data_IF_218873509633
#
_entry.id   IF_218873509633
#
_cell.length_a   1.000
_cell.length_b   1.000
_cell.length_c   1.000
_cell.angle_alpha   90.00
_cell.angle_beta   90.00
_cell.angle_gamma   90.00
#
_symmetry.space_group_name_H-M   'P 1'
#
loop_
_entity.id
_entity.type
_entity.pdbx_description
1 polymer ?
#
# COMPACT_ATOMS: atom_id res chain seq x y z
N UNK A 1 -1.34 27.35 3.23
CA UNK A 1 -1.11 25.84 2.08
C UNK A 1 0.05 24.94 2.93
N UNK A 2 -0.23 23.77 2.50
CA UNK A 2 0.46 23.01 2.90
C UNK A 2 1.16 22.63 1.98
N UNK A 3 2.74 22.15 2.42
CA UNK A 3 3.83 22.22 1.48
C UNK A 3 3.98 20.91 0.70
N UNK A 4 3.88 20.77 0.01
CA UNK A 4 4.18 19.29 -1.18
C UNK A 4 5.54 19.12 -1.09
N UNK A 5 6.15 17.84 -0.56
CA UNK A 5 7.27 17.28 -1.84
C UNK A 5 7.03 16.52 -2.65
N UNK A 6 7.94 16.26 -3.80
CA UNK A 6 8.01 15.28 -4.50
C UNK A 6 9.34 14.44 -4.38
N UNK A 7 9.29 13.46 -4.64
CA UNK A 7 10.27 12.75 -4.68
C UNK A 7 10.27 11.47 -6.19
N UNK A 8 11.44 11.14 -6.81
CA UNK A 8 11.54 10.24 -7.82
C UNK A 8 11.67 8.87 -7.27
N UNK A 9 11.24 7.74 -6.80
CA UNK A 9 11.88 6.95 -6.05
C UNK A 9 12.17 5.71 -7.38
N UNK A 10 13.51 5.20 -7.16
CA UNK A 10 13.80 4.74 -8.28
C UNK A 10 13.22 2.84 -7.71
N UNK A 11 12.31 2.32 -8.97
CA UNK A 11 12.45 0.89 -8.68
C UNK A 11 13.13 0.37 -9.18
N UNK A 12 13.87 0.44 -10.31
CA UNK A 12 14.79 -0.13 -11.64
C UNK A 12 15.39 0.38 -12.38
N UNK A 13 16.03 -0.44 -13.05
CA UNK A 13 16.74 0.53 -14.58
C UNK A 13 16.61 -0.51 -15.61
N UNK A 14 16.29 0.14 -16.80
CA UNK A 14 15.62 -0.26 -18.04
C UNK A 14 17.70 -1.09 -18.97
N UNK A 15 17.56 -2.10 -19.58
CA UNK A 15 18.80 -2.25 -20.20
C UNK A 15 20.05 -1.02 -20.79
N UNK A 16 19.09 0.07 -21.56
CA UNK A 16 19.48 1.36 -21.56
C UNK A 16 20.28 2.16 -20.86
N UNK A 17 20.17 1.43 -19.55
CA UNK A 17 20.79 2.65 -18.20
C UNK A 17 19.96 3.66 -17.85
N UNK A 18 18.24 3.71 -18.41
CA UNK A 18 17.25 4.44 -17.79
C UNK A 18 16.63 3.84 -16.60
N UNK A 19 16.80 5.10 -15.55
CA UNK A 19 16.00 4.39 -14.64
C UNK A 19 14.55 4.55 -14.85
N UNK A 20 13.56 3.82 -13.84
CA UNK A 20 12.54 3.50 -13.81
C UNK A 20 12.19 4.29 -12.52
N UNK A 21 11.14 4.93 -12.69
CA UNK A 21 11.04 5.64 -11.11
C UNK A 21 9.64 5.88 -10.76
N UNK A 22 8.83 5.76 -9.76
CA UNK A 22 7.65 6.26 -9.31
C UNK A 22 7.68 7.69 -8.36
N UNK A 23 6.28 8.56 -9.24
CA UNK A 23 6.42 9.67 -8.33
C UNK A 23 5.58 9.55 -7.37
N UNK A 24 6.34 9.96 -6.38
CA UNK A 24 6.12 9.87 -4.95
C UNK A 24 5.63 10.95 -4.13
N UNK A 25 4.32 11.86 -3.84
CA UNK A 25 4.11 13.46 -3.52
C UNK A 25 3.74 12.92 -2.19
N UNK A 26 4.21 14.06 -1.08
CA UNK A 26 4.12 13.49 0.74
C UNK A 26 3.50 14.91 0.84
N UNK A 27 2.67 15.05 1.66
CA UNK A 27 2.40 15.80 2.73
C UNK A 27 1.91 15.93 4.08
N UNK A 28 3.18 16.68 4.81
CA UNK A 28 2.91 16.64 6.42
C UNK A 28 2.07 17.75 6.76
N UNK A 29 1.43 16.72 7.70
CA UNK A 29 0.64 17.42 8.73
C UNK A 29 1.60 18.37 9.26
N UNK A 30 0.73 19.98 10.20
CA UNK A 30 1.30 20.51 10.84
C UNK A 30 1.68 19.89 12.04
N UNK A 31 2.45 20.23 12.87
CA UNK A 31 2.42 19.79 13.92
C UNK A 31 2.47 20.85 14.86
N UNK A 32 1.28 20.94 15.82
CA UNK A 32 0.59 21.79 16.68
C UNK A 32 0.83 21.39 17.72
N UNK A 33 1.64 21.95 19.10
CA UNK A 33 2.30 21.81 20.45
C UNK A 33 1.05 21.07 21.31
N UNK A 34 0.88 19.92 22.00
CA UNK A 34 -0.02 19.51 22.14
C UNK A 34 -1.19 19.20 22.23
N UNK A 35 -1.49 18.75 20.50
CA UNK A 35 -2.30 18.18 19.54
C UNK A 35 -1.72 16.71 19.11
N UNK A 36 -2.25 15.42 19.09
CA UNK A 36 -2.08 14.12 18.54
C UNK A 36 -2.03 13.68 17.09
N UNK A 37 -1.67 13.67 16.64
CA UNK A 37 -1.36 13.91 15.10
C UNK A 37 -2.33 12.82 14.54
N UNK A 38 -2.71 13.21 13.10
CA UNK A 38 -4.24 12.21 13.01
C UNK A 38 -3.45 10.93 12.33
N UNK A 39 -3.92 10.16 12.10
CA UNK A 39 -3.93 8.75 10.76
C UNK A 39 -3.13 9.38 9.52
N UNK A 40 -1.98 8.85 9.60
CA UNK A 40 -1.19 8.87 8.18
C UNK A 40 -2.16 7.91 6.59
N UNK A 41 -2.27 8.86 5.72
CA UNK A 41 -2.94 8.09 4.61
C UNK A 41 -1.90 8.06 3.41
N UNK A 42 -1.81 6.10 3.05
CA UNK A 42 -1.59 5.88 2.04
C UNK A 42 -2.39 6.08 0.97
N UNK A 43 -2.03 6.50 -0.99
CA UNK A 43 -2.77 6.70 -1.66
C UNK A 43 -2.34 6.25 -2.72
N UNK A 44 -2.41 5.30 -3.77
CA UNK A 44 -1.83 4.43 -5.07
C UNK A 44 -2.91 4.70 -6.13
N UNK A 45 -2.27 4.44 -7.04
CA UNK A 45 -3.28 4.00 -8.46
C UNK A 45 -2.23 3.64 -9.58
N UNK A 46 -2.97 2.99 -10.56
CA UNK A 46 -2.01 2.59 -11.63
C UNK A 46 -0.98 1.61 -11.76
N UNK A 47 -1.07 0.90 -10.84
CA UNK A 47 -0.63 -0.44 -11.04
C UNK A 47 -0.40 -1.14 -12.49
N UNK A 48 -2.04 -1.24 -12.59
CA UNK A 48 -2.33 -1.40 -14.18
C UNK A 48 -2.36 -0.48 -15.01
N UNK A 49 -1.61 -0.97 -16.33
CA UNK A 49 -1.63 0.60 -17.14
C UNK A 49 -2.43 0.84 -17.70
N UNK A 50 -3.59 0.28 -18.33
CA UNK A 50 -4.96 0.87 -18.52
C UNK A 50 -5.51 1.67 -17.51
N UNK A 51 -5.45 1.53 -16.65
CA UNK A 51 -6.36 2.13 -15.24
C UNK A 51 -5.70 3.15 -14.63
N UNK A 52 -5.64 4.39 -15.97
CA UNK A 52 -5.77 6.06 -15.36
C UNK A 52 -6.70 6.88 -15.09
N UNK A 53 -7.74 6.41 -14.49
CA UNK A 53 -8.63 6.91 -14.07
C UNK A 53 -8.06 7.51 -12.43
N UNK A 54 -7.73 6.74 -11.69
CA UNK A 54 -6.73 7.19 -10.55
C UNK A 54 -6.08 7.93 -10.49
N UNK A 55 -5.63 8.08 -11.23
CA UNK A 55 -4.02 9.18 -11.77
C UNK A 55 -5.15 10.71 -11.39
N UNK A 56 -6.26 10.52 -12.13
CA UNK A 56 -6.73 12.30 -12.01
C UNK A 56 -7.15 12.29 -10.77
N UNK A 57 -7.97 11.16 -10.31
CA UNK A 57 -8.22 11.55 -8.89
C UNK A 57 -7.27 12.13 -8.09
N UNK A 58 -6.18 11.37 -7.96
CA UNK A 58 -4.93 12.01 -7.20
C UNK A 58 -4.40 12.94 -7.01
N UNK A 59 -4.35 13.61 -8.60
CA UNK A 59 -3.93 15.15 -8.52
C UNK A 59 -4.93 16.20 -8.99
N UNK A 60 -6.24 15.33 -8.72
CA UNK A 60 -7.15 16.61 -7.80
C UNK A 60 -7.20 16.66 -6.37
N UNK A 61 -6.87 15.13 -5.96
CA UNK A 61 -6.67 15.39 -4.92
C UNK A 61 -5.65 16.15 -3.69
N UNK A 62 -4.23 16.09 -4.70
CA UNK A 62 -3.02 16.93 -4.48
C UNK A 62 -3.26 18.18 -4.32
N UNK A 63 -4.09 18.74 -5.53
CA UNK A 63 -4.43 20.43 -5.80
C UNK A 63 -5.28 20.26 -4.44
N UNK A 64 -6.34 20.11 -4.05
CA UNK A 64 -7.38 20.06 -2.96
C UNK A 64 -6.90 20.35 -1.40
N UNK A 65 -5.40 19.40 -1.36
CA UNK A 65 -5.19 19.03 -0.11
C UNK A 65 -3.71 20.14 0.50
N UNK A 66 -3.62 20.87 -0.92
CA UNK A 66 -2.87 21.77 -0.24
C UNK A 66 -3.22 23.29 0.12
N UNK A 67 -4.93 23.12 -0.23
CA UNK A 67 -5.46 24.46 1.19
C UNK A 67 -6.45 23.72 2.02
N UNK A 68 -6.23 22.61 2.03
CA UNK A 68 -7.47 21.82 3.29
C UNK A 68 -6.07 21.54 4.76
N UNK A 69 -7.04 21.94 5.92
CA UNK A 69 -6.38 21.85 7.30
C UNK A 69 -6.39 19.96 7.38
N UNK A 70 -5.15 19.76 6.99
CA UNK A 70 -4.67 18.38 6.86
C UNK A 70 -4.32 17.45 8.57
N UNK A 71 -4.48 16.52 9.17
CA UNK A 71 -4.02 16.38 10.69
C UNK A 71 -3.48 14.92 10.64
N UNK A 72 -3.10 14.35 9.46
CA UNK A 72 -2.41 13.42 9.26
C UNK A 72 -1.72 13.29 7.80
N UNK A 73 -0.33 12.82 8.19
CA UNK A 73 0.52 12.61 6.71
C UNK A 73 -0.06 12.12 5.11
N UNK A 74 -0.21 12.69 4.39
CA UNK A 74 -0.49 11.95 3.19
C UNK A 74 0.42 11.58 2.13
N UNK A 75 0.12 10.52 1.96
CA UNK A 75 1.41 9.85 0.84
C UNK A 75 0.91 9.33 -0.21
N UNK A 76 1.15 10.30 -1.33
CA UNK A 76 0.19 10.09 -2.76
C UNK A 76 1.14 9.44 -4.00
N UNK A 77 0.73 8.59 -4.60
CA UNK A 77 1.36 7.47 -5.48
C UNK A 77 0.27 7.67 -7.09
N UNK A 78 0.52 8.34 -8.28
CA UNK A 78 -0.72 8.79 -8.65
C UNK A 78 -0.30 7.71 -10.30
N UNK A 79 0.66 7.39 -9.92
CA UNK A 79 2.09 6.33 -11.07
C UNK A 79 2.63 4.86 -10.65
N UNK A 80 1.78 3.83 -9.84
CA UNK A 80 2.75 3.35 -9.38
C UNK A 80 3.63 2.29 -10.15
N UNK A 81 3.40 1.78 -11.28
CA UNK A 81 4.35 1.00 -12.34
C UNK A 81 4.36 1.25 -13.56
N UNK A 82 5.78 2.21 -13.49
CA UNK A 82 6.45 2.82 -14.84
C UNK A 82 6.44 1.73 -16.33
N UNK A 83 6.56 0.36 -15.72
CA UNK A 83 6.45 -0.90 -17.22
C UNK A 83 5.04 -0.81 -17.31
N UNK A 84 4.22 -0.99 -16.70
CA UNK A 84 2.72 -1.26 -17.36
C UNK A 84 2.23 -0.15 -17.94
N UNK A 85 2.34 1.09 -17.19
CA UNK A 85 1.98 2.47 -17.80
C UNK A 85 2.70 2.76 -19.40
N UNK A 86 3.79 2.21 -19.65
CA UNK A 86 4.18 2.15 -20.89
C UNK A 86 3.76 0.75 -21.89
N UNK A 87 3.17 -0.51 -21.65
CA UNK A 87 3.28 -1.54 -22.57
C UNK A 87 1.68 -1.16 -23.33
N UNK A 88 2.53 -1.17 -24.71
CA UNK A 88 1.84 -0.99 -25.44
C UNK A 88 1.47 -2.20 -26.59
N UNK A 89 0.37 -2.16 -26.98
CA UNK A 89 0.07 -3.17 -28.03
C UNK A 89 -0.53 -2.46 -28.91
N UNK A 90 -0.22 -2.08 -30.10
CA UNK A 90 -0.69 -1.50 -31.08
C UNK A 90 -0.94 -0.10 -30.19
N UNK A 91 -2.25 0.37 -30.50
CA UNK A 91 -2.62 1.95 -30.09
C UNK A 91 -2.96 1.78 -28.62
N UNK A 92 -2.86 0.41 -28.01
CA UNK A 92 -3.75 0.40 -26.74
C UNK A 92 -2.93 0.06 -26.11
N UNK A 93 -2.66 0.96 -24.37
CA UNK A 93 -2.24 0.30 -22.83
C UNK A 93 -3.10 -0.68 -22.75
N UNK A 94 -2.21 -2.17 -22.39
CA UNK A 94 -2.76 -3.29 -21.74
C UNK A 94 -2.02 -2.96 -20.17
N UNK A 95 -1.11 -3.62 -20.21
CA UNK A 95 -0.67 -3.30 -19.06
C UNK A 95 -0.86 -4.10 -17.78
N UNK A 96 -1.97 -5.00 -17.94
CA UNK A 96 -2.57 -5.68 -16.63
C UNK A 96 -1.37 -6.46 -15.86
N UNK A 97 -0.74 -7.21 -16.99
CA UNK A 97 0.19 -8.90 -16.30
C UNK A 97 1.69 -8.18 -17.07
N UNK A 98 2.71 -8.78 -16.08
CA UNK A 98 4.02 -8.53 -16.56
C UNK A 98 3.97 -9.73 -17.91
N UNK A 99 4.86 -8.65 -18.92
CA UNK A 99 4.91 -9.52 -19.95
C UNK A 99 5.92 -10.26 -20.27
N UNK A 100 7.09 -10.55 -19.28
CA UNK A 100 7.63 -11.50 -19.00
C UNK A 100 7.30 -12.68 -17.98
N UNK A 101 7.05 -12.27 -17.24
CA UNK A 101 6.55 -13.35 -16.44
C UNK A 101 5.02 -13.76 -16.11
N UNK A 102 4.03 -13.51 -17.12
CA UNK A 102 2.81 -13.00 -17.01
C UNK A 102 2.10 -13.20 -15.95
N UNK A 103 2.32 -12.68 -14.81
CA UNK A 103 1.84 -12.24 -13.51
C UNK A 103 0.91 -11.53 -13.54
N UNK A 104 0.00 -10.96 -12.67
CA UNK A 104 -0.43 -10.01 -12.91
C UNK A 104 0.14 -8.79 -11.37
N UNK A 105 0.25 -8.01 -11.82
CA UNK A 105 1.03 -6.51 -11.32
C UNK A 105 0.45 -6.59 -9.93
N UNK A 106 -0.76 -6.51 -9.86
CA UNK A 106 -1.69 -6.36 -8.34
C UNK A 106 -1.56 -8.20 -7.86
N UNK A 107 -0.20 -9.04 -8.09
CA UNK A 107 -0.34 -10.13 -7.42
C UNK A 107 1.38 -10.30 -6.99
N UNK A 108 2.30 -9.69 -6.77
CA UNK A 108 3.14 -9.35 -6.85
C UNK A 108 3.84 -9.16 -5.35
N UNK A 109 2.91 -8.82 -4.35
CA UNK A 109 3.63 -8.24 -2.96
C UNK A 109 3.61 -9.40 -2.10
N UNK A 110 4.23 -9.60 -1.35
CA UNK A 110 4.61 -10.18 -0.13
C UNK A 110 3.71 -10.09 1.33
N UNK A 111 3.49 -11.68 1.61
CA UNK A 111 2.97 -11.57 2.87
C UNK A 111 3.69 -12.63 3.41
N UNK A 112 4.65 -12.87 5.01
CA UNK A 112 4.98 -14.01 5.77
C UNK A 112 4.73 -13.62 6.90
N UNK A 113 3.91 -14.97 7.25
CA UNK A 113 3.30 -15.05 8.83
C UNK A 113 4.30 -15.66 9.66
N UNK A 114 5.20 -16.25 9.09
CA UNK A 114 6.15 -17.07 9.91
C UNK A 114 7.01 -16.80 11.33
N UNK A 115 6.97 -15.20 11.14
CA UNK A 115 7.59 -14.58 12.49
C UNK A 115 6.15 -14.17 13.27
N UNK A 116 4.77 -14.05 12.98
CA UNK A 116 3.88 -13.72 13.69
C UNK A 116 3.66 -14.63 15.18
N UNK A 117 3.33 -15.64 14.73
CA UNK A 117 3.37 -16.87 16.28
C UNK A 117 4.44 -16.16 17.27
N UNK A 118 5.59 -16.23 16.97
CA UNK A 118 6.47 -15.78 17.81
C UNK A 118 6.97 -14.04 18.42
N UNK A 119 6.22 -13.65 17.68
CA UNK A 119 6.63 -12.10 18.32
C UNK A 119 5.11 -12.04 18.67
N UNK A 120 3.93 -12.45 19.11
CA UNK A 120 2.73 -12.40 19.69
C UNK A 120 3.57 -12.63 21.06
N UNK A 121 3.55 -13.99 20.95
CA UNK A 121 4.13 -14.56 22.37
C UNK A 121 5.56 -14.20 23.20
N UNK A 122 6.54 -13.39 22.41
CA UNK A 122 6.91 -12.19 23.02
C UNK A 122 6.73 -11.33 23.39
N UNK A 123 5.60 -10.61 22.61
CA UNK A 123 4.87 -9.32 23.12
C UNK A 123 3.71 -9.10 24.00
N UNK A 124 3.15 -10.10 24.41
CA UNK A 124 1.55 -10.42 25.26
C UNK A 124 1.93 -10.21 26.03
N UNK A 125 2.86 -9.63 27.02
CA UNK A 125 2.64 -8.24 27.86
C UNK A 125 2.81 -7.29 27.52
N UNK A 126 3.15 -6.96 26.90
CA UNK A 126 3.51 -5.25 26.00
C UNK A 126 2.04 -4.45 26.25
N UNK A 127 1.98 -3.14 25.70
CA UNK A 127 0.74 -2.29 25.48
C UNK A 127 1.05 -2.06 23.93
N UNK A 128 -0.56 -2.33 23.54
CA UNK A 128 -1.00 -1.89 22.34
C UNK A 128 0.04 -0.69 21.11
N UNK A 129 0.64 0.14 21.69
CA UNK A 129 1.05 1.09 21.55
C UNK A 129 2.58 0.70 20.36
N UNK A 130 3.35 -0.31 21.82
CA UNK A 130 4.24 -0.93 21.80
C UNK A 130 4.27 -1.97 20.67
N UNK A 131 3.33 -2.32 20.46
CA UNK A 131 3.16 -3.99 19.48
C UNK A 131 3.05 -3.46 19.01
N UNK A 132 2.07 -2.33 18.34
CA UNK A 132 2.13 -1.74 16.74
C UNK A 132 2.95 -1.16 16.18
N UNK A 133 4.09 -0.54 17.30
CA UNK A 133 5.01 -0.18 16.57
C UNK A 133 6.14 -0.91 16.37
N UNK A 134 6.56 -2.15 17.21
CA UNK A 134 7.33 -3.23 16.91
C UNK A 134 6.85 -3.90 16.04
N UNK A 135 5.43 -4.41 15.28
CA UNK A 135 5.39 -5.25 14.75
C UNK A 135 5.13 -4.39 13.23
N UNK A 136 4.94 -3.11 13.04
CA UNK A 136 5.47 -2.34 11.64
C UNK A 136 6.94 -2.37 11.65
N UNK A 137 7.41 -2.19 12.61
CA UNK A 137 8.80 -2.51 12.21
C UNK A 137 9.68 -3.73 11.82
N UNK A 138 8.84 -4.97 12.43
CA UNK A 138 9.45 -6.21 11.85
C UNK A 138 8.70 -6.11 10.25
N UNK A 139 7.73 -5.78 10.15
CA UNK A 139 6.88 -5.77 8.47
C UNK A 139 8.01 -5.11 7.82
N UNK A 140 8.58 -3.57 7.94
CA UNK A 140 9.68 -3.30 7.32
C UNK A 140 11.17 -4.12 7.00
N UNK A 141 11.06 -4.65 8.22
CA UNK A 141 12.50 -5.44 8.39
C UNK A 141 12.10 -6.16 7.40
N UNK A 142 11.01 -7.14 7.16
CA UNK A 142 10.91 -8.20 6.26
C UNK A 142 10.73 -7.70 4.76
N UNK A 143 10.52 -6.60 4.75
CA UNK A 143 10.81 -6.12 3.14
C UNK A 143 11.80 -5.69 2.43
N UNK A 144 12.79 -4.91 3.47
CA UNK A 144 13.63 -5.21 3.06
C UNK A 144 14.74 -5.74 2.89
N UNK A 145 14.66 -7.00 3.62
CA UNK A 145 15.54 -8.24 3.39
C UNK A 145 15.40 -8.70 2.03
N UNK A 146 13.88 -8.76 1.73
CA UNK A 146 13.32 -9.15 0.60
C UNK A 146 13.79 -8.06 -0.51
N UNK A 147 14.19 -6.87 -0.09
CA UNK A 147 14.71 -5.56 -1.62
C UNK A 147 16.13 -6.07 -1.83
N UNK A 148 17.07 -6.56 -0.53
CA UNK A 148 18.55 -6.55 -0.68
C UNK A 148 19.37 -8.10 -0.67
N UNK A 149 18.46 -9.20 0.16
CA UNK A 149 18.94 -10.41 0.15
C UNK A 149 18.51 -11.54 -0.50
N UNK A 150 17.91 -11.18 -2.09
CA UNK A 150 17.40 -11.86 -2.36
C UNK A 150 18.38 -12.95 -3.48
N UNK A 151 18.67 -13.92 -3.26
CA UNK A 151 20.11 -14.97 -3.67
C UNK A 151 19.51 -15.03 -5.42
N UNK A 152 17.95 -14.90 -5.83
CA UNK A 152 18.27 -15.18 -7.31
C UNK A 152 17.83 -13.88 -7.77
N UNK A 153 17.76 -12.10 -6.97
CA UNK A 153 17.56 -11.60 -8.12
C UNK A 153 15.69 -11.35 -7.57
N UNK A 154 15.33 -10.15 -7.98
CA UNK A 154 13.76 -9.66 -7.75
C UNK A 154 13.82 -9.72 -8.94
N UNK A 155 12.19 -10.09 -9.76
CA UNK A 155 11.98 -9.29 -11.03
C UNK A 155 10.90 -7.76 -11.24
N UNK A 156 11.46 -7.05 -12.19
CA UNK A 156 10.88 -6.09 -12.04
C UNK A 156 9.81 -5.83 -11.52
N UNK A 157 9.04 -6.51 -11.40
CA UNK A 157 7.39 -6.05 -11.02
C UNK A 157 7.81 -6.36 -9.54
N UNK A 158 8.65 -7.44 -8.62
CA UNK A 158 8.70 -7.73 -7.34
C UNK A 158 9.40 -6.49 -6.77
N UNK A 159 10.13 -6.28 -7.48
CA UNK A 159 10.85 -4.98 -6.80
C UNK A 159 10.13 -3.95 -6.89
N UNK A 160 9.24 -3.20 -7.65
CA UNK A 160 7.71 -2.38 -8.08
C UNK A 160 7.14 -2.59 -6.65
N UNK A 161 6.66 -4.23 -6.76
CA UNK A 161 5.57 -4.43 -5.41
C UNK A 161 6.22 -4.00 -4.18
N UNK A 162 7.31 -4.28 -4.06
CA UNK A 162 8.10 -4.16 -2.26
C UNK A 162 8.38 -3.30 -2.12
N UNK A 163 8.92 -2.24 -2.71
CA UNK A 163 8.77 -0.52 -2.45
C UNK A 163 7.63 0.00 -2.33
N UNK A 164 6.72 -0.14 -3.23
CA UNK A 164 5.61 0.29 -2.86
C UNK A 164 4.54 0.02 -1.70
N UNK A 165 4.81 -1.39 -1.21
CA UNK A 165 4.51 -1.74 -0.36
C UNK A 165 5.44 -1.54 1.21
N UNK A 166 6.97 -1.35 0.83
CA UNK A 166 7.39 -0.78 1.96
C UNK A 166 6.85 1.24 2.39
N UNK A 167 5.89 1.40 1.21
CA UNK A 167 5.47 2.81 1.16
C UNK A 167 4.14 2.96 1.87
N UNK A 168 3.47 1.77 1.81
CA UNK A 168 1.79 1.71 2.27
C UNK A 168 2.19 1.25 3.69
N UNK A 169 3.06 0.35 4.45
CA UNK A 169 3.13 -0.11 5.56
C UNK A 169 3.70 1.24 6.40
N UNK A 170 3.80 2.23 5.91
CA UNK A 170 4.25 3.29 6.75
C UNK A 170 3.11 4.23 6.90
N UNK A 171 2.08 3.85 6.35
CA UNK A 171 0.44 4.42 6.74
C UNK A 171 -0.52 4.01 7.37
N UNK A 172 -1.04 4.29 8.22
CA UNK A 172 -2.37 4.13 9.42
C UNK A 172 -3.20 3.63 8.03
N UNK A 173 -3.93 4.32 7.08
CA UNK A 173 -4.85 3.75 6.09
C UNK A 173 -4.05 4.07 5.01
N UNK A 174 -4.62 2.59 3.58
CA UNK A 174 -4.05 2.46 2.55
C UNK A 174 -5.23 2.23 1.57
N UNK A 175 -4.97 2.94 0.36
CA UNK A 175 -5.80 3.10 -0.62
C UNK A 175 -5.54 3.11 -2.16
N UNK A 176 -5.53 1.76 -2.44
CA UNK A 176 -5.31 1.40 -3.93
C UNK A 176 -6.56 1.40 -5.00
N UNK A 177 -6.05 2.47 -5.93
CA UNK A 177 -6.95 2.82 -6.65
C UNK A 177 -7.08 2.19 -7.79
N UNK A 178 -8.32 1.67 -8.25
CA UNK A 178 -8.22 0.77 -9.48
C UNK A 178 -9.57 1.17 -10.36
N UNK A 179 -9.56 0.35 -11.60
CA UNK A 179 -10.48 0.65 -12.50
C UNK A 179 -10.80 -0.66 -13.55
N UNK A 180 -11.89 -0.72 -13.24
CA UNK A 180 -12.35 -2.33 -14.25
C UNK A 180 -13.01 -1.42 -15.79
N UNK A 181 -13.04 -1.93 -17.03
CA UNK A 181 -13.28 -1.92 -18.16
C UNK A 181 -14.49 -1.05 -17.82
N UNK A 182 -15.82 -1.47 -17.54
CA UNK A 182 -16.93 -1.50 -17.00
C UNK A 182 -17.71 -1.48 -15.98
N UNK A 183 -17.47 -0.68 -14.88
CA UNK A 183 -17.79 -0.86 -13.51
C UNK A 183 -18.40 0.48 -12.98
N UNK A 184 -19.80 0.15 -12.24
CA UNK A 184 -19.80 1.21 -11.14
C UNK A 184 -18.96 1.64 -9.73
N UNK A 185 -18.66 2.39 -9.02
CA UNK A 185 -17.79 2.93 -8.04
C UNK A 185 -18.47 1.93 -6.99
N UNK A 186 -17.50 1.56 -6.76
CA UNK A 186 -17.43 -0.06 -5.26
C UNK A 186 -16.05 0.13 -4.78
N UNK A 187 -16.32 0.00 -3.54
CA UNK A 187 -14.57 -0.51 -2.39
C UNK A 187 -14.69 -1.86 -2.10
N UNK A 188 -13.97 -2.60 -2.33
CA UNK A 188 -13.29 -3.52 -1.52
C UNK A 188 -12.61 -3.30 -0.23
N UNK A 189 -13.70 -4.42 0.78
CA UNK A 189 -13.05 -3.80 2.31
C UNK A 189 -12.89 -5.25 2.67
N UNK A 190 -11.82 -5.51 3.34
CA UNK A 190 -11.82 -6.74 4.25
C UNK A 190 -12.57 -6.79 5.54
N UNK A 191 -13.13 -7.98 5.21
CA UNK A 191 -14.04 -8.53 6.70
C UNK A 191 -13.08 -7.54 7.59
N UNK A 192 -12.51 -7.78 8.14
CA UNK A 192 -11.10 -7.05 8.83
C UNK A 192 -11.42 -5.62 9.53
N UNK A 193 -11.73 -4.47 8.27
CA UNK A 193 -11.65 -3.26 8.48
C UNK A 193 -13.05 -2.64 8.06
N UNK A 194 -14.73 -3.53 7.95
CA UNK A 194 -15.62 -3.38 7.52
C UNK A 194 -16.16 -2.34 8.11
N UNK A 195 -16.09 -1.97 9.26
CA UNK A 195 -16.46 -0.40 10.24
C UNK A 195 -16.16 0.48 9.11
N UNK A 196 -14.88 0.60 8.75
CA UNK A 196 -14.03 1.31 8.37
C UNK A 196 -15.03 2.18 6.47
N UNK A 197 -15.43 1.22 6.03
CA UNK A 197 -16.28 1.34 4.62
C UNK A 197 -17.18 2.37 5.51
N UNK A 198 -17.69 2.82 6.43
CA UNK A 198 -19.08 4.07 6.44
C UNK A 198 -18.43 4.98 6.08
N UNK A 199 -16.50 5.47 6.21
CA UNK A 199 -16.45 6.81 5.86
C UNK A 199 -16.03 7.18 4.51
N UNK A 200 -16.11 5.89 3.49
CA UNK A 200 -16.02 6.49 1.66
C UNK A 200 -17.75 6.24 1.75
N UNK A 201 -17.98 7.68 0.80
CA UNK A 201 -18.68 8.03 0.10
C UNK A 201 -19.20 7.01 -1.11
N UNK A 202 -19.03 5.64 -0.98
CA UNK A 202 -18.92 4.82 -2.02
C UNK A 202 -20.16 4.24 -2.21
N UNK A 203 -21.16 3.72 -3.33
CA UNK A 203 -22.49 3.17 -3.21
C UNK A 203 -22.59 1.45 -3.14
N UNK A 204 -21.74 1.24 -3.68
CA UNK A 204 -21.25 -0.26 -3.22
C UNK A 204 -20.07 -1.05 -2.66
N UNK A 205 -20.09 -1.45 -1.55
CA UNK A 205 -19.09 -2.26 -0.45
C UNK A 205 -18.74 -3.24 -0.64
N UNK A 206 -18.08 -3.93 -1.44
CA UNK A 206 -17.84 -5.49 -1.09
C UNK A 206 -16.77 -6.16 -0.23
N UNK A 207 -17.17 -6.65 0.66
CA UNK A 207 -16.83 -7.16 1.62
C UNK A 207 -15.86 -8.78 1.29
N UNK A 208 -14.58 -8.30 1.18
CA UNK A 208 -13.81 -9.52 0.66
C UNK A 208 -12.94 -10.31 2.06
N UNK A 209 -12.94 -11.58 2.08
CA UNK A 209 -12.42 -12.74 3.42
C UNK A 209 -11.06 -11.85 3.52
N UNK A 210 -10.43 -12.24 4.68
CA UNK A 210 -8.91 -11.50 5.36
C UNK A 210 -8.19 -12.65 4.96
N UNK A 211 -7.87 -13.12 3.40
CA UNK A 211 -6.74 -14.19 2.84
C UNK A 211 -6.06 -13.43 1.77
N UNK A 212 -4.92 -14.04 1.73
CA UNK A 212 -4.11 -13.07 1.08
C UNK A 212 -3.50 -13.65 -0.78
N UNK A 213 -3.96 -13.07 -1.40
CA UNK A 213 -3.38 -13.93 -2.79
C UNK A 213 -2.45 -13.13 -3.43
N UNK A 214 -1.50 -12.01 -3.14
CA UNK A 214 -0.70 -11.46 -3.70
C UNK A 214 -0.71 -9.85 -3.77
N UNK A 215 -2.39 -9.29 -4.04
CA UNK A 215 -2.28 -7.76 -3.92
C UNK A 215 -2.27 -6.97 -2.71
N UNK A 216 -1.93 -5.63 -3.34
CA UNK A 216 -1.56 -4.63 -2.06
C UNK A 216 -2.14 -4.27 -0.43
N UNK A 217 -3.64 -4.08 -0.83
CA UNK A 217 -4.54 -4.37 -0.07
C UNK A 217 -4.22 -5.42 1.22
N UNK A 218 -4.21 -6.36 0.21
CA UNK A 218 -4.00 -8.25 1.03
C UNK A 218 -2.70 -7.76 1.86
N UNK A 219 -1.61 -7.56 1.07
CA UNK A 219 -0.82 -8.08 1.53
C UNK A 219 0.16 -6.35 2.78
N UNK A 220 -1.49 -5.63 3.24
CA UNK A 220 -1.52 -4.63 3.94
C UNK A 220 -2.00 -4.76 5.00
N UNK A 221 -3.56 -5.95 5.12
CA UNK A 221 -4.19 -5.65 5.97
C UNK A 221 -3.93 -7.16 7.09
N UNK A 222 -3.37 -8.48 5.89
CA UNK A 222 -3.34 -9.38 6.38
C UNK A 222 -2.42 -9.49 7.55
N UNK A 223 -1.08 -9.01 7.47
CA UNK A 223 -0.36 -8.98 8.46
C UNK A 223 -1.20 -8.66 9.97
N UNK A 224 -1.69 -7.66 10.32
CA UNK A 224 -2.52 -7.44 11.21
C UNK A 224 -3.06 -8.22 11.87
N UNK A 225 -4.40 -8.96 10.71
CA UNK A 225 -5.46 -9.24 10.87
C UNK A 225 -4.62 -10.74 11.94
N UNK A 226 -3.36 -11.12 11.18
CA UNK A 226 -3.26 -12.35 11.84
C UNK A 226 -2.40 -12.10 13.02
N UNK A 227 -2.38 -10.85 13.48
CA UNK A 227 -1.64 -10.97 14.51
C UNK A 227 -2.72 -10.79 15.51
N UNK A 228 -3.75 -10.15 14.90
CA UNK A 228 -5.05 -9.52 16.18
C UNK A 228 -5.27 -11.30 16.56
N UNK A 229 -5.53 -12.42 15.42
CA UNK A 229 -5.35 -14.07 15.58
C UNK A 229 -4.51 -14.65 16.57
N UNK A 230 -3.41 -14.35 16.27
CA UNK A 230 -2.65 -15.39 17.19
C UNK A 230 -2.44 -14.17 18.83
N UNK A 231 -2.46 -13.23 19.37
CA UNK A 231 -3.32 -12.44 20.50
C UNK A 231 -4.36 -12.89 21.05
N UNK A 232 -5.29 -13.02 20.12
CA UNK A 232 -6.70 -13.88 20.76
C UNK A 232 -6.74 -14.89 21.20
N UNK A 233 -5.84 -16.16 20.06
CA UNK A 233 -5.41 -17.33 20.89
C UNK A 233 -4.52 -17.05 21.90
N UNK A 234 -3.85 -16.56 22.66
CA UNK A 234 -3.03 -16.26 23.55
C UNK A 234 -4.14 -15.80 24.34
N UNK A 235 -5.30 -15.42 24.39
CA UNK A 235 -6.04 -14.88 25.70
C UNK A 235 -6.15 -13.42 25.90
N UNK A 236 -5.72 -13.00 24.64
CA UNK A 236 -5.87 -11.31 24.50
C UNK A 236 -6.33 -10.52 23.32
N UNK A 237 -6.82 -9.65 22.97
CA UNK A 237 -8.07 -8.85 22.04
C UNK A 237 -6.94 -7.61 22.16
N UNK A 238 -6.24 -7.14 20.90
CA UNK A 238 -5.79 -6.06 20.57
C UNK A 238 -6.83 -4.75 20.30
N UNK A 239 -6.49 -3.40 20.38
CA UNK A 239 -6.79 -2.56 20.32
C UNK A 239 -5.91 -1.60 19.45
N UNK A 240 -5.75 -2.12 18.16
CA UNK A 240 -4.58 -1.62 17.00
C UNK A 240 -5.22 -1.57 15.51
#
# INVERSE_FOLDING_TARGET
MNQVSKELMAVGEMASGVQLTVPVYRLKAPVNVGQNKGPSVYIQANMHGAEVQGNAVIYQLLELLKELNIKGDITLVPYANPVSCNHKNGEYTLGRFDPITGVNWNRMYHFDDSMITTFAEQYIGSCDSEIEKKFKQLILTQIEQKLEHNVFGLTTGQRIAYQLQRLAHQADLVLDLHTGPISSKHLYCPEYCRDSAYYFDIPHTLIIPNDFDGALDEATFCPWWTLQEEFRILGRELSI
#
